data_IF_988524116535
#
_entry.id   IF_988524116535
#
_cell.length_a   1.000
_cell.length_b   1.000
_cell.length_c   1.000
_cell.angle_alpha   90.00
_cell.angle_beta   90.00
_cell.angle_gamma   90.00
#
_symmetry.space_group_name_H-M   'P 1'
#
loop_
_entity.id
_entity.type
_entity.pdbx_description
1 polymer ?
#
# COMPACT_ATOMS: atom_id res chain seq x y z
N UNK A 1 -1.62 -17.44 -15.87
CA UNK A 1 -1.53 -17.35 -14.59
C UNK A 1 -0.39 -18.32 -13.90
N UNK A 2 0.30 -19.47 -14.36
CA UNK A 2 1.14 -20.45 -14.27
C UNK A 2 2.61 -19.54 -13.85
N UNK A 3 2.62 -18.90 -14.66
CA UNK A 3 4.33 -18.22 -15.33
C UNK A 3 4.72 -16.77 -13.58
N UNK A 4 3.28 -16.71 -12.90
CA UNK A 4 3.16 -15.29 -12.46
C UNK A 4 3.04 -16.11 -10.91
N UNK A 5 3.35 -17.40 -10.88
CA UNK A 5 3.19 -18.26 -9.58
C UNK A 5 4.54 -19.31 -9.81
N UNK A 6 5.46 -18.95 -10.82
CA UNK A 6 6.80 -20.29 -10.78
C UNK A 6 7.91 -19.57 -9.96
N UNK A 7 8.36 -20.47 -9.86
CA UNK A 7 9.72 -19.99 -8.19
C UNK A 7 10.85 -20.01 -9.18
N UNK A 8 11.03 -20.52 -10.61
CA UNK A 8 12.12 -20.54 -11.18
C UNK A 8 12.42 -19.58 -11.86
N UNK A 9 10.95 -19.08 -12.53
CA UNK A 9 10.66 -17.53 -13.39
C UNK A 9 10.95 -16.53 -12.18
N UNK A 10 10.40 -16.43 -11.38
CA UNK A 10 11.09 -15.37 -10.27
C UNK A 10 12.42 -15.06 -9.88
N UNK A 11 12.65 -16.16 -9.88
CA UNK A 11 14.85 -16.33 -9.36
C UNK A 11 15.27 -15.92 -11.10
N UNK A 12 14.93 -16.59 -11.58
CA UNK A 12 15.31 -15.27 -13.19
C UNK A 12 15.16 -13.94 -13.48
N UNK A 13 14.33 -14.05 -13.03
CA UNK A 13 14.32 -12.45 -13.14
C UNK A 13 14.41 -11.05 -11.98
N UNK A 14 15.15 -12.32 -10.67
CA UNK A 14 16.13 -11.40 -9.63
C UNK A 14 14.67 -11.13 -8.27
N UNK A 15 13.43 -11.84 -8.12
CA UNK A 15 12.83 -11.67 -7.20
C UNK A 15 12.34 -13.07 -6.51
N UNK A 16 11.44 -13.30 -5.52
CA UNK A 16 10.97 -14.41 -5.62
C UNK A 16 9.66 -14.51 -5.71
N UNK A 17 8.98 -15.57 -5.48
CA UNK A 17 7.26 -15.24 -5.92
C UNK A 17 6.19 -15.21 -5.43
N UNK A 18 6.63 -13.99 -4.16
CA UNK A 18 5.76 -13.55 -3.04
C UNK A 18 5.76 -12.01 -3.67
N UNK A 19 7.21 -11.81 -4.18
CA UNK A 19 7.35 -10.40 -4.85
C UNK A 19 7.30 -10.27 -6.56
N UNK A 20 7.25 -11.33 -6.88
CA UNK A 20 6.73 -11.24 -8.57
C UNK A 20 5.85 -10.31 -9.35
N UNK A 21 4.65 -10.34 -8.53
CA UNK A 21 3.54 -9.48 -8.70
C UNK A 21 3.94 -7.44 -8.62
N UNK A 22 4.54 -7.49 -7.48
CA UNK A 22 5.31 -6.44 -7.49
C UNK A 22 6.16 -5.55 -8.12
N UNK A 23 6.59 -6.77 -9.35
CA UNK A 23 7.28 -5.91 -10.48
C UNK A 23 6.51 -5.35 -11.64
N UNK A 24 5.41 -5.73 -11.61
CA UNK A 24 4.05 -4.98 -12.50
C UNK A 24 3.76 -3.62 -12.24
N UNK A 25 4.51 -2.65 -12.96
CA UNK A 25 4.37 -1.19 -12.90
C UNK A 25 3.24 -1.14 -13.84
N UNK A 26 1.89 -0.38 -12.96
CA UNK A 26 0.66 0.08 -13.47
C UNK A 26 1.20 1.40 -15.11
N UNK A 27 1.25 0.76 -16.12
CA UNK A 27 1.40 1.56 -17.69
C UNK A 27 0.21 0.70 -18.72
N UNK A 28 0.45 1.41 -20.14
CA UNK A 28 0.30 1.16 -20.98
C UNK A 28 1.90 0.49 -21.84
N UNK A 29 1.14 -0.95 -21.87
CA UNK A 29 2.95 -1.56 -22.69
C UNK A 29 2.35 -2.08 -24.10
N UNK A 30 2.92 -2.15 -25.21
CA UNK A 30 2.35 -2.98 -26.42
C UNK A 30 3.81 -4.52 -26.26
N UNK A 31 2.71 -5.06 -27.30
CA UNK A 31 3.54 -6.56 -26.71
C UNK A 31 2.51 -7.14 -28.28
N UNK A 32 3.11 -8.15 -28.86
CA UNK A 32 2.79 -8.92 -29.82
C UNK A 32 1.67 -9.84 -29.17
N UNK A 33 0.81 -10.34 -30.39
CA UNK A 33 -0.04 -11.31 -29.61
C UNK A 33 0.69 -12.48 -29.55
N UNK A 34 1.47 -13.06 -29.62
CA UNK A 34 2.81 -14.04 -30.14
C UNK A 34 3.30 -14.14 -28.58
N UNK A 35 3.49 -13.10 -27.58
CA UNK A 35 3.90 -13.01 -26.38
C UNK A 35 4.06 -14.62 -25.74
N UNK A 36 5.18 -15.25 -25.53
CA UNK A 36 4.82 -15.79 -23.99
C UNK A 36 4.64 -15.54 -22.85
N UNK A 37 4.40 -16.30 -22.11
CA UNK A 37 4.08 -15.77 -20.36
C UNK A 37 5.22 -15.29 -19.96
N UNK A 38 6.44 -16.15 -20.07
CA UNK A 38 7.64 -16.03 -19.84
C UNK A 38 8.49 -14.53 -20.01
N UNK A 39 8.19 -14.94 -21.44
CA UNK A 39 8.96 -13.27 -22.09
C UNK A 39 8.07 -12.45 -21.92
N UNK A 40 6.69 -12.38 -21.36
CA UNK A 40 6.08 -10.97 -20.69
C UNK A 40 6.37 -10.91 -19.34
N UNK A 41 6.83 -11.57 -18.44
CA UNK A 41 7.22 -11.57 -17.46
C UNK A 41 8.55 -10.70 -17.47
N UNK A 42 9.96 -11.81 -18.64
CA UNK A 42 11.01 -10.84 -18.36
C UNK A 42 10.35 -9.70 -18.75
N UNK A 43 9.88 -9.09 -19.45
CA UNK A 43 9.49 -7.93 -20.52
C UNK A 43 9.08 -6.68 -19.25
N UNK A 44 8.03 -7.31 -17.99
CA UNK A 44 8.26 -6.29 -17.28
C UNK A 44 9.05 -6.15 -16.28
N UNK A 45 9.56 -7.46 -16.38
CA UNK A 45 11.08 -7.03 -15.07
C UNK A 45 12.18 -5.66 -16.14
N UNK A 46 12.26 -6.13 -17.24
CA UNK A 46 13.06 -4.93 -17.69
C UNK A 46 12.42 -3.41 -17.38
N UNK A 47 10.91 -3.52 -17.45
CA UNK A 47 10.46 -1.98 -17.13
C UNK A 47 10.33 -1.65 -16.07
N UNK A 48 10.16 -2.30 -15.08
CA UNK A 48 10.31 -2.14 -13.77
C UNK A 48 11.86 -1.79 -13.39
N UNK A 49 12.76 -2.18 -14.26
CA UNK A 49 14.06 -1.59 -13.79
C UNK A 49 13.95 -0.57 -14.25
N UNK A 50 13.85 -0.10 -15.45
CA UNK A 50 13.46 1.26 -16.32
C UNK A 50 12.66 2.29 -15.27
N UNK A 51 12.01 1.48 -14.36
CA UNK A 51 11.23 2.93 -12.93
C UNK A 51 11.78 3.09 -12.29
N UNK A 52 12.96 2.14 -12.33
CA UNK A 52 13.68 2.74 -11.10
C UNK A 52 14.74 3.52 -11.66
N UNK A 53 14.45 4.94 -11.69
CA UNK A 53 15.49 5.71 -12.30
C UNK A 53 16.65 6.29 -11.18
N UNK A 54 18.40 6.41 -11.44
CA UNK A 54 18.54 7.19 -10.10
C UNK A 54 18.13 7.79 -9.29
N UNK A 55 17.21 8.82 -9.75
CA UNK A 55 16.12 10.39 -8.86
C UNK A 55 15.49 9.35 -7.71
N UNK A 56 14.49 8.14 -8.69
CA UNK A 56 13.61 7.17 -7.51
C UNK A 56 14.12 6.54 -6.71
N UNK A 57 15.72 5.99 -7.29
CA UNK A 57 16.76 5.54 -5.97
C UNK A 57 17.31 6.08 -5.20
N UNK A 58 17.61 7.47 -5.16
CA UNK A 58 18.10 8.44 -4.43
C UNK A 58 17.11 8.30 -3.30
N UNK A 59 15.67 8.96 -3.81
CA UNK A 59 14.20 8.93 -2.87
C UNK A 59 14.66 7.71 -2.38
N UNK A 60 14.28 6.65 -2.78
CA UNK A 60 14.14 5.45 -2.24
C UNK A 60 15.19 5.30 -0.78
N UNK A 61 16.82 5.52 -0.81
CA UNK A 61 17.68 5.48 0.22
C UNK A 61 17.41 6.46 0.86
N UNK A 62 16.99 7.33 0.74
CA UNK A 62 16.46 8.49 2.03
C UNK A 62 15.25 7.89 2.96
N UNK A 63 14.24 7.57 2.50
CA UNK A 63 13.13 6.73 3.29
C UNK A 63 13.63 5.69 3.80
N UNK A 64 14.86 4.87 3.77
CA UNK A 64 15.41 3.70 4.03
C UNK A 64 14.72 2.46 3.67
N UNK A 65 13.61 2.13 2.84
CA UNK A 65 13.04 1.21 2.57
C UNK A 65 13.92 0.82 1.33
N UNK A 66 14.24 -0.63 0.96
CA UNK A 66 14.49 -1.61 -0.13
C UNK A 66 13.02 -1.06 -1.22
N UNK A 67 13.75 -1.68 -2.93
CA UNK A 67 12.61 -1.51 -3.86
C UNK A 67 11.21 -2.41 -3.46
N UNK A 68 11.16 -3.73 -2.81
CA UNK A 68 10.26 -4.03 -2.29
C UNK A 68 9.34 -3.69 -1.51
N UNK A 69 9.98 -3.16 -0.21
CA UNK A 69 9.40 -2.40 0.94
C UNK A 69 8.41 -1.29 0.60
N UNK A 70 9.32 -0.52 -0.59
CA UNK A 70 8.36 0.65 -1.11
C UNK A 70 7.40 0.15 -1.99
N UNK A 71 7.30 -0.86 -2.69
CA UNK A 71 6.45 -1.33 -3.64
C UNK A 71 5.31 -1.85 -2.48
N UNK A 72 5.58 -2.35 -1.79
CA UNK A 72 4.70 -3.31 -0.77
C UNK A 72 3.94 -1.57 0.01
N UNK A 73 4.52 -1.19 0.61
CA UNK A 73 4.17 0.28 1.39
C UNK A 73 3.35 1.00 0.46
N UNK A 74 3.64 1.45 -0.80
CA UNK A 74 2.54 2.14 -2.21
C UNK A 74 1.23 1.13 -2.36
N UNK A 75 1.92 0.11 -1.92
CA UNK A 75 0.55 -0.58 -2.53
C UNK A 75 -0.58 -0.52 -1.21
N UNK A 76 -0.44 -0.55 -0.34
CA UNK A 76 -1.07 0.12 1.14
C UNK A 76 -1.83 1.01 0.64
N UNK A 77 -0.68 1.96 0.54
CA UNK A 77 -1.26 3.84 0.07
C UNK A 77 -2.12 4.00 -0.87
N UNK A 78 -2.05 3.22 -2.33
CA UNK A 78 -3.37 3.18 -2.81
C UNK A 78 -4.58 2.56 -2.41
N UNK A 79 -4.90 1.69 -1.39
CA UNK A 79 -5.69 0.77 -1.32
C UNK A 79 -6.76 1.93 0.00
N UNK A 80 -5.76 2.86 0.44
CA UNK A 80 -6.27 3.87 1.58
C UNK A 80 -6.99 4.92 0.64
N UNK A 81 -6.36 5.34 -0.03
CA UNK A 81 -6.92 6.82 -0.76
C UNK A 81 -6.69 7.04 -1.90
N UNK A 82 -7.77 7.57 -3.14
CA UNK A 82 -7.54 8.10 -4.39
C UNK A 82 -6.80 9.10 -4.69
N UNK A 83 -6.91 9.85 -3.42
CA UNK A 83 -6.04 11.12 -3.67
C UNK A 83 -4.64 11.61 -3.72
N UNK A 84 -4.04 11.46 -4.98
CA UNK A 84 -2.87 11.51 -5.31
C UNK A 84 -2.25 12.30 -4.20
N UNK A 85 -2.78 13.87 -4.49
CA UNK A 85 -2.30 14.70 -3.54
C UNK A 85 -2.26 14.62 -2.14
N UNK A 86 -2.73 13.36 -1.29
CA UNK A 86 -2.93 13.04 0.16
C UNK A 86 -1.86 11.73 -0.09
N UNK A 87 -1.35 11.09 -0.99
CA UNK A 87 -0.71 10.07 -0.82
C UNK A 87 0.50 10.01 -0.23
N UNK A 88 1.71 11.24 -0.24
CA UNK A 88 2.92 11.52 0.47
C UNK A 88 2.71 11.20 2.02
N UNK A 89 1.50 12.11 2.40
CA UNK A 89 1.01 12.26 3.72
C UNK A 89 0.74 11.45 4.59
N UNK A 90 -0.30 10.31 3.79
CA UNK A 90 -0.49 8.97 4.44
C UNK A 90 0.79 7.49 3.99
N UNK A 91 1.47 7.95 3.25
CA UNK A 91 2.74 7.40 3.47
C UNK A 91 4.01 7.64 4.31
N UNK A 92 3.64 9.43 5.15
CA UNK A 92 4.78 9.35 5.83
C UNK A 92 3.94 9.14 7.40
N UNK A 93 2.70 9.02 7.33
CA UNK A 93 2.08 8.87 8.36
C UNK A 93 2.69 6.77 8.67
N UNK A 94 2.24 5.80 7.79
CA UNK A 94 3.23 4.75 7.61
C UNK A 94 4.43 4.49 8.17
N UNK A 95 5.33 5.72 7.24
CA UNK A 95 6.90 5.45 7.48
C UNK A 95 7.39 5.78 9.08
N UNK A 96 6.44 6.96 9.64
CA UNK A 96 6.43 7.21 11.09
C UNK A 96 5.91 6.31 12.29
N UNK A 97 5.09 5.25 11.55
CA UNK A 97 4.69 3.69 12.45
C UNK A 97 5.82 3.26 12.41
N UNK A 98 6.39 2.87 11.31
CA UNK A 98 7.79 1.47 10.79
C UNK A 98 8.60 2.10 11.55
N UNK A 99 8.82 3.67 11.75
CA UNK A 99 10.38 4.05 13.02
C UNK A 99 9.97 4.11 13.93
N UNK A 100 8.84 3.67 14.27
CA UNK A 100 8.63 3.72 16.28
C UNK A 100 8.23 2.55 16.21
N UNK A 101 8.29 1.47 15.04
CA UNK A 101 8.03 0.05 16.02
C UNK A 101 6.31 0.01 16.26
N UNK A 102 5.80 0.68 15.77
CA UNK A 102 4.18 0.19 15.96
C UNK A 102 3.28 -0.56 14.96
N UNK A 103 2.32 -1.25 15.10
CA UNK A 103 2.10 -1.85 13.83
C UNK A 103 0.82 -0.92 13.01
N UNK A 104 1.01 -1.04 11.84
CA UNK A 104 0.58 -0.21 10.70
C UNK A 104 -0.91 -0.07 10.70
N UNK A 105 -1.74 -1.11 11.44
CA UNK A 105 -2.81 -0.80 11.29
C UNK A 105 -4.08 -0.60 10.13
N UNK A 106 -3.54 -1.25 8.86
CA UNK A 106 -4.29 -1.10 7.84
C UNK A 106 -5.11 -1.83 7.57
N UNK A 107 -6.66 -1.44 7.37
CA UNK A 107 -7.55 -1.99 7.01
C UNK A 107 -7.47 -2.96 5.77
N UNK A 108 -6.77 -2.25 4.30
CA UNK A 108 -6.33 -3.01 3.08
C UNK A 108 -5.48 -4.35 3.49
N UNK A 109 -4.75 -4.33 4.36
CA UNK A 109 -4.00 -5.72 4.56
C UNK A 109 -4.67 -6.69 5.16
N UNK A 110 -5.84 -6.48 6.41
CA UNK A 110 -7.04 -7.15 6.80
C UNK A 110 -7.90 -7.69 5.18
N UNK A 111 -8.14 -7.40 4.83
CA UNK A 111 -9.27 -7.07 3.29
C UNK A 111 -8.16 -8.67 2.52
N UNK A 112 -6.81 -8.07 2.36
CA UNK A 112 -5.83 -9.24 1.95
C UNK A 112 -5.69 -10.36 2.61
N UNK A 113 -5.54 -10.69 3.96
CA UNK A 113 -5.48 -11.46 5.06
C UNK A 113 -6.87 -12.26 4.61
N UNK A 114 -7.61 -11.74 4.39
CA UNK A 114 -9.16 -12.69 4.74
C UNK A 114 -9.38 -13.13 3.23
N UNK A 115 -8.61 -12.51 1.76
CA UNK A 115 -9.33 -12.80 0.50
C UNK A 115 -10.39 -12.73 0.15
N UNK A 116 -10.91 -11.67 1.21
CA UNK A 116 -12.47 -10.94 0.66
C UNK A 116 -12.67 -9.94 0.54
N UNK A 117 -12.28 -9.43 -0.86
CA UNK A 117 -12.36 -7.64 -1.53
C UNK A 117 -13.23 -7.17 -1.57
N UNK A 118 -15.26 -7.89 -1.29
CA UNK A 118 -16.16 -7.34 -1.31
C UNK A 118 -16.58 -6.68 0.28
N UNK A 119 -15.84 -7.10 0.98
CA UNK A 119 -15.85 -6.21 2.06
C UNK A 119 -15.99 -4.75 2.44
N UNK A 120 -16.89 -4.42 2.61
CA UNK A 120 -17.44 -2.81 2.17
C UNK A 120 -16.60 -2.05 3.97
N UNK A 121 -16.81 -3.30 5.02
CA UNK A 121 -16.64 -2.18 6.29
C UNK A 121 -15.95 -3.53 7.05
N UNK A 122 -14.38 -3.30 7.46
CA UNK A 122 -13.78 -3.92 8.59
C UNK A 122 -14.35 -3.91 9.80
N UNK A 123 -14.70 -5.13 10.28
CA UNK A 123 -15.07 -5.55 11.78
C UNK A 123 -14.54 -6.01 12.83
N UNK A 124 -14.18 -5.60 13.86
CA UNK A 124 -13.38 -6.40 15.36
C UNK A 124 -12.88 -7.75 15.16
N UNK A 125 -14.23 -8.82 14.29
CA UNK A 125 -14.18 -10.03 14.18
C UNK A 125 -12.65 -10.32 13.09
N UNK A 126 -12.57 -9.60 12.13
CA UNK A 126 -11.83 -9.59 11.04
C UNK A 126 -10.17 -9.14 11.24
N UNK A 127 -10.40 -8.27 12.43
CA UNK A 127 -8.85 -8.09 13.14
C UNK A 127 -8.20 -8.92 13.72
N UNK A 128 -8.59 -10.28 13.92
CA UNK A 128 -8.18 -10.79 14.83
C UNK A 128 -7.55 -12.31 13.61
N UNK A 129 -8.01 -12.03 12.27
CA UNK A 129 -7.45 -13.08 11.15
C UNK A 129 -5.98 -13.55 11.66
N UNK A 130 -5.62 -14.73 11.95
CA UNK A 130 -4.12 -14.81 11.96
C UNK A 130 -3.94 -15.05 10.06
N UNK A 131 -2.69 -14.62 9.82
CA UNK A 131 -2.52 -13.64 8.96
C UNK A 131 -0.80 -13.20 8.70
N UNK A 132 0.34 -13.25 7.86
CA UNK A 132 1.44 -12.67 7.97
C UNK A 132 1.18 -11.21 7.45
N UNK A 133 -0.09 -10.94 6.64
CA UNK A 133 -0.42 -9.94 6.03
C UNK A 133 -1.02 -9.15 6.82
N UNK A 134 -1.78 -9.67 8.25
CA UNK A 134 -2.42 -8.56 9.08
C UNK A 134 -1.81 -7.93 9.89
N UNK A 135 -2.17 -6.50 9.84
CA UNK A 135 -0.89 -5.30 10.19
C UNK A 135 -1.39 -4.68 11.77
N UNK A 136 -2.36 -5.29 11.90
CA UNK A 136 -3.01 -5.36 13.15
C UNK A 136 -2.22 -6.43 14.26
N UNK A 137 -1.97 -7.36 14.18
CA UNK A 137 -1.51 -8.61 14.69
C UNK A 137 0.16 -8.58 14.30
N UNK A 138 0.52 -7.94 13.52
CA UNK A 138 2.17 -7.98 12.84
C UNK A 138 2.61 -6.66 12.92
N UNK A 139 3.59 -6.12 13.32
CA UNK A 139 4.67 -4.83 13.17
C UNK A 139 5.38 -5.10 11.68
N UNK A 140 5.75 -4.01 11.19
CA UNK A 140 6.11 -3.98 10.14
C UNK A 140 5.69 -4.03 8.60
N UNK A 141 5.59 -4.54 7.71
CA UNK A 141 5.11 -4.35 6.46
C UNK A 141 4.59 -5.66 6.44
N UNK A 142 3.93 -5.65 5.98
CA UNK A 142 3.45 -7.15 4.95
C UNK A 142 4.59 -7.79 3.98
N UNK A 143 4.64 -9.18 4.19
CA UNK A 143 5.57 -9.95 3.25
C UNK A 143 5.59 -9.63 2.07
N UNK A 144 4.84 -8.99 1.21
CA UNK A 144 4.65 -8.56 0.22
C UNK A 144 3.47 -7.55 -0.49
N UNK A 145 3.52 -6.98 -1.32
CA UNK A 145 2.19 -6.20 -1.96
C UNK A 145 0.83 -7.23 -1.61
N UNK A 146 -0.02 -6.07 -1.44
CA UNK A 146 -1.55 -6.66 -1.44
C UNK A 146 -2.17 -6.16 -2.57
N UNK A 147 -1.63 -5.27 -3.51
CA UNK A 147 -2.50 -5.00 -4.57
C UNK A 147 -0.98 -4.56 -5.58
N UNK A 148 -1.61 -4.12 -7.01
CA UNK A 148 -0.93 -3.36 -7.61
C UNK A 148 -0.60 -1.88 -7.11
N UNK A 149 0.33 -1.36 -7.07
CA UNK A 149 0.57 0.12 -6.38
C UNK A 149 0.01 0.89 -7.98
N UNK A 150 -0.31 2.03 -7.59
CA UNK A 150 -0.26 3.30 -8.49
C UNK A 150 0.61 3.63 -8.37
N UNK A 151 1.31 4.25 -9.97
CA UNK A 151 2.50 5.16 -10.12
C UNK A 151 2.73 6.41 -8.99
N UNK A 152 1.21 6.80 -8.65
CA UNK A 152 1.06 7.94 -7.70
C UNK A 152 1.50 7.84 -6.11
N UNK A 153 0.85 6.69 -5.79
CA UNK A 153 1.37 6.02 -4.57
C UNK A 153 2.74 5.78 -4.64
N UNK A 154 3.73 5.30 -5.68
CA UNK A 154 4.63 4.86 -5.43
C UNK A 154 5.56 6.01 -5.38
N UNK A 155 5.61 6.82 -5.64
CA UNK A 155 5.97 8.50 -6.00
C UNK A 155 5.92 9.39 -4.59
N UNK A 156 4.31 8.29 -4.05
CA UNK A 156 4.12 9.05 -2.63
C UNK A 156 4.54 8.63 -2.03
N UNK A 157 5.38 7.65 -1.61
CA UNK A 157 6.14 6.74 -0.77
C UNK A 157 7.59 7.05 -0.96
N UNK A 158 8.08 7.43 -1.93
CA UNK A 158 9.46 8.21 -1.87
C UNK A 158 9.68 9.43 -1.95
N UNK A 159 8.35 10.21 -1.88
CA UNK A 159 8.77 11.77 -1.65
C UNK A 159 7.73 12.09 -0.65
N UNK A 160 7.49 10.80 0.32
CA UNK A 160 6.33 11.42 1.84
C UNK A 160 7.07 12.19 2.42
N UNK A 161 5.70 13.38 2.96
CA UNK A 161 5.42 14.09 3.23
C UNK A 161 6.26 13.94 4.81
N UNK A 162 7.41 15.06 5.37
CA UNK A 162 7.93 14.94 6.70
C UNK A 162 6.84 15.70 7.51
N UNK A 163 6.31 14.68 8.49
CA UNK A 163 5.38 15.54 9.31
C UNK A 163 5.44 14.54 10.83
N UNK A 164 4.61 14.55 11.78
CA UNK A 164 4.47 13.90 13.01
C UNK A 164 3.35 12.60 13.42
N UNK A 165 2.54 13.02 12.03
CA UNK A 165 1.31 12.68 11.83
C UNK A 165 1.36 10.52 12.49
N UNK A 166 1.05 10.35 13.29
CA UNK A 166 0.57 8.57 13.54
C UNK A 166 -0.46 7.59 13.62
N UNK A 167 -1.98 8.92 12.96
CA UNK A 167 -3.25 8.42 12.78
C UNK A 167 -3.55 9.43 11.82
N UNK A 168 -5.00 8.55 11.05
CA UNK A 168 -5.57 9.51 10.38
C UNK A 168 -7.13 8.42 10.27
N UNK A 169 -8.16 9.32 9.61
CA UNK A 169 -9.50 8.80 9.37
C UNK A 169 -10.12 9.59 8.63
N UNK A 170 -11.33 9.39 7.67
CA UNK A 170 -12.16 9.83 6.57
C UNK A 170 -12.81 11.14 7.53
N UNK A 171 -12.60 12.36 6.68
CA UNK A 171 -13.20 13.91 6.86
C UNK A 171 -14.28 13.53 6.88
N UNK A 172 -14.80 14.05 8.13
CA UNK A 172 -16.55 14.30 7.98
C UNK A 172 -17.29 15.42 6.85
N UNK A 173 -16.54 15.73 5.61
CA UNK A 173 -16.67 16.51 4.75
C UNK A 173 -17.29 15.65 3.99
N UNK A 174 -17.01 14.15 3.77
CA UNK A 174 -17.05 13.23 2.57
C UNK A 174 -16.03 13.69 1.49
N UNK A 175 -15.76 14.12 1.19
CA UNK A 175 -14.73 14.49 0.46
C UNK A 175 -13.71 13.67 -0.46
N UNK A 176 -13.52 12.40 0.00
CA UNK A 176 -12.78 11.64 0.19
C UNK A 176 -11.01 11.37 1.01
N UNK A 177 -10.88 12.75 1.55
CA UNK A 177 -9.87 13.19 2.46
C UNK A 177 -9.98 12.64 3.29
N UNK A 178 -8.75 12.64 4.43
CA UNK A 178 -8.54 12.21 5.57
C UNK A 178 -8.09 13.07 6.14
N UNK A 179 -8.76 12.97 8.15
CA UNK A 179 -8.35 14.19 9.30
C UNK A 179 -6.94 13.29 9.89
N UNK A 180 -5.72 13.98 9.75
CA UNK A 180 -4.69 13.57 10.22
C UNK A 180 -3.66 13.46 11.62
N UNK A 181 -3.83 12.79 12.73
CA UNK A 181 -3.42 13.67 14.15
C UNK A 181 -2.13 13.19 14.66
N UNK A 182 -1.62 13.27 15.35
CA UNK A 182 -0.36 13.32 15.71
C UNK A 182 -0.36 12.14 17.44
N UNK A 183 -1.30 12.54 18.20
CA UNK A 183 -1.86 11.64 19.16
C UNK A 183 -3.11 10.97 19.14
N UNK A 184 -3.62 10.07 19.74
CA UNK A 184 -4.70 9.02 19.81
C UNK A 184 -6.00 9.89 20.50
N UNK A 185 -5.64 10.95 21.00
CA UNK A 185 -6.63 11.74 21.57
C UNK A 185 -7.48 12.38 20.50
N UNK A 186 -6.03 13.02 19.80
CA UNK A 186 -6.66 13.99 18.46
C UNK A 186 -7.75 12.82 17.73
N UNK A 187 -6.83 12.12 17.20
CA UNK A 187 -7.31 10.56 16.49
C UNK A 187 -9.11 10.45 16.78
N UNK A 188 -9.08 10.23 18.18
CA UNK A 188 -10.37 9.60 18.51
C UNK A 188 -11.31 11.22 18.53
N UNK A 189 -11.24 12.40 18.89
CA UNK A 189 -11.59 13.65 18.47
C UNK A 189 -12.45 13.48 16.92
N UNK A 190 -11.20 13.69 16.20
CA UNK A 190 -11.69 13.29 14.61
C UNK A 190 -12.55 12.08 13.75
N UNK A 191 -12.43 10.94 14.71
CA UNK A 191 -13.06 9.55 14.20
C UNK A 191 -14.83 10.04 15.23
N UNK A 192 -14.74 10.78 15.96
CA UNK A 192 -16.27 11.01 16.68
C UNK A 192 -16.98 12.14 15.84
N UNK A 193 -15.93 13.17 15.73
CA UNK A 193 -16.56 14.21 14.23
C UNK A 193 -17.21 13.38 12.98
N UNK A 194 -16.71 12.59 12.61
CA UNK A 194 -17.14 11.55 11.37
C UNK A 194 -18.33 10.53 11.71
N UNK A 195 -17.91 9.95 12.93
CA UNK A 195 -19.35 9.39 13.03
C UNK A 195 -20.42 10.22 13.07
N UNK A 196 -20.44 11.51 13.97
CA UNK A 196 -21.48 12.12 14.05
C UNK A 196 -22.07 12.65 12.37
N UNK A 197 -21.48 12.64 11.49
CA UNK A 197 -21.65 13.32 10.88
C UNK A 197 -22.26 12.10 9.59
N UNK A 198 -22.02 11.17 10.06
CA UNK A 198 -22.61 9.81 9.05
C UNK A 198 -24.05 9.44 9.77
N UNK A 199 -23.88 9.90 11.46
CA UNK A 199 -25.62 9.87 12.14
C UNK A 199 -26.01 10.53 11.70
N UNK A 200 -25.92 12.11 11.39
CA UNK A 200 -26.58 13.07 10.67
C UNK A 200 -27.12 12.83 9.45
N UNK A 201 -26.51 12.16 8.41
CA UNK A 201 -27.04 11.65 7.32
C UNK A 201 -27.28 10.31 7.15
N UNK A 202 -27.73 9.47 7.87
CA UNK A 202 -28.40 8.31 8.40
C UNK A 202 -27.58 7.60 7.32
N UNK A 203 -25.75 7.63 7.36
CA UNK A 203 -25.51 6.71 6.62
C UNK A 203 -25.18 5.25 7.62
N UNK A 204 -25.56 4.25 7.24
CA UNK A 204 -25.27 3.37 8.14
C UNK A 204 -24.18 2.52 7.71
#
# INVERSE_FOLDING_TARGET
>A
MRALTDPQLAREVGTDSLQLFSIFIPNTYEFYWTVSPEDFVRRMRKEYDRFWTPERDAARRRSGLSRDEVMTLASIVTEETNKADEMPRVAGVYINRLRKGMPLQADPTVKYALQDFSLRRILHKHLRKPSPYNTYLNKGLPPSSIAMPSVAAIDGVLNFENHDYLFFCARPTFDGYHSFARTYGEHLANARAYSAELNRRNIK
#
